data_IF_407040371477
#
_entry.id   IF_407040371477
#
_cell.length_a   1.000
_cell.length_b   1.000
_cell.length_c   1.000
_cell.angle_alpha   90.00
_cell.angle_beta   90.00
_cell.angle_gamma   90.00
#
_symmetry.space_group_name_H-M   'P 1'
#
loop_
_entity.id
_entity.type
_entity.pdbx_description
1 polymer ?
#
# COMPACT_ATOMS: atom_id res chain seq x y z
N UNK A 1 -31.04 3.23 32.44
CA UNK A 1 -29.68 2.41 31.54
C UNK A 1 -29.44 1.64 32.77
N UNK A 2 -28.26 2.52 33.68
CA UNK A 2 -27.87 1.77 34.73
C UNK A 2 -28.87 1.05 35.52
N UNK A 3 -29.64 0.71 35.43
CA UNK A 3 -30.82 0.26 35.94
C UNK A 3 -31.48 -1.32 35.26
N UNK A 4 -30.57 -0.98 33.98
CA UNK A 4 -30.78 -2.28 32.91
C UNK A 4 -29.81 -3.11 33.06
N UNK A 5 -28.52 -2.38 32.37
CA UNK A 5 -27.51 -2.95 32.27
C UNK A 5 -26.16 -2.50 33.28
N UNK A 6 -27.01 -2.70 34.36
CA UNK A 6 -25.64 -2.18 35.90
C UNK A 6 -24.58 -1.49 35.87
N UNK A 7 -24.20 -0.89 36.64
CA UNK A 7 -23.02 0.24 36.73
C UNK A 7 -22.17 0.08 36.15
N UNK A 8 -21.68 -0.87 35.47
CA UNK A 8 -20.12 -0.46 34.30
C UNK A 8 -20.66 -0.36 33.00
N UNK A 9 -21.78 -0.88 32.39
CA UNK A 9 -22.57 -0.09 31.54
C UNK A 9 -22.95 0.68 31.07
N UNK A 10 -24.06 1.25 32.40
CA UNK A 10 -24.64 2.52 32.69
C UNK A 10 -24.03 4.10 32.07
N UNK A 11 -24.64 4.82 32.12
CA UNK A 11 -24.52 6.21 31.99
C UNK A 11 -24.92 6.97 33.37
N UNK A 12 -24.37 8.14 33.35
CA UNK A 12 -24.86 8.91 34.44
C UNK A 12 -24.66 10.53 34.30
N UNK A 13 -25.11 11.37 35.05
CA UNK A 13 -25.42 12.88 34.53
C UNK A 13 -25.72 12.94 33.29
N UNK A 14 -25.39 14.04 32.40
CA UNK A 14 -25.33 14.17 31.23
C UNK A 14 -25.13 12.93 30.43
N UNK A 15 -24.08 12.05 31.33
CA UNK A 15 -23.48 10.86 30.38
C UNK A 15 -24.14 10.74 29.09
N UNK A 16 -23.11 10.68 27.52
CA UNK A 16 -23.45 9.48 26.62
C UNK A 16 -22.48 8.32 26.41
N UNK A 17 -23.26 7.01 26.26
CA UNK A 17 -22.28 6.07 25.88
C UNK A 17 -22.78 5.53 24.42
N UNK A 18 -21.92 5.21 23.54
CA UNK A 18 -22.30 5.21 22.50
C UNK A 18 -22.17 3.42 22.36
N UNK A 19 -23.22 2.39 22.31
CA UNK A 19 -23.22 1.14 22.04
C UNK A 19 -22.54 1.02 20.85
N UNK A 20 -21.76 -0.25 20.55
CA UNK A 20 -21.29 -0.83 19.22
C UNK A 20 -22.35 -1.89 18.56
N UNK A 21 -22.32 -2.11 17.49
CA UNK A 21 -23.02 -3.12 16.79
C UNK A 21 -23.02 -4.54 17.72
N UNK A 22 -23.70 -5.58 17.26
CA UNK A 22 -24.04 -6.53 18.22
C UNK A 22 -23.83 -6.45 19.86
N UNK A 23 -24.10 -5.36 20.46
CA UNK A 23 -24.26 -5.37 21.54
C UNK A 23 -24.64 -6.14 22.69
N UNK A 24 -24.16 -7.02 23.52
CA UNK A 24 -24.79 -7.62 24.29
C UNK A 24 -24.14 -7.61 25.77
N UNK A 25 -25.29 -7.23 26.89
CA UNK A 25 -25.14 -6.75 28.32
C UNK A 25 -24.54 -7.80 29.13
N UNK A 26 -24.97 -9.06 28.72
CA UNK A 26 -24.16 -10.26 29.16
C UNK A 26 -22.94 -10.48 29.41
N UNK A 27 -22.51 -10.14 27.87
CA UNK A 27 -21.25 -10.40 27.71
C UNK A 27 -19.97 -9.65 27.51
N UNK A 28 -20.45 -8.53 26.77
CA UNK A 28 -19.81 -7.10 26.60
C UNK A 28 -19.00 -6.95 27.11
N UNK A 29 -17.96 -6.47 27.31
CA UNK A 29 -16.90 -5.68 28.27
C UNK A 29 -17.19 -4.20 27.97
N UNK A 30 -17.25 -2.90 29.49
CA UNK A 30 -17.55 -1.61 29.44
C UNK A 30 -16.66 -0.88 28.32
N UNK A 31 -15.59 -1.68 28.06
CA UNK A 31 -14.29 -0.57 27.55
C UNK A 31 -14.60 -0.55 25.84
N UNK A 32 -15.41 -1.69 25.44
CA UNK A 32 -15.96 -1.96 24.12
C UNK A 32 -16.76 -0.79 23.56
N UNK A 33 -17.38 -0.28 24.53
CA UNK A 33 -18.79 0.90 24.40
C UNK A 33 -17.95 2.03 24.93
N UNK A 34 -17.37 2.75 23.83
CA UNK A 34 -17.50 4.27 24.47
C UNK A 34 -18.07 5.14 25.29
N UNK A 35 -17.70 5.33 26.32
CA UNK A 35 -18.28 6.48 26.93
C UNK A 35 -17.79 7.62 27.23
N UNK A 36 -18.25 9.31 26.42
CA UNK A 36 -18.09 10.43 26.38
C UNK A 36 -18.43 10.73 27.67
N UNK A 37 -18.22 11.35 28.06
CA UNK A 37 -18.00 13.14 29.87
C UNK A 37 -18.75 14.01 29.32
N UNK A 38 -19.60 14.29 30.27
CA UNK A 38 -20.57 15.90 29.80
C UNK A 38 -19.02 16.78 29.73
N UNK A 39 -19.11 18.04 28.20
CA UNK A 39 -20.07 18.11 27.32
C UNK A 39 -19.87 17.62 26.29
N UNK A 40 -19.15 16.07 26.81
CA UNK A 40 -18.55 14.93 25.21
C UNK A 40 -17.42 14.97 24.79
N UNK A 41 -16.69 15.20 25.94
CA UNK A 41 -15.32 15.15 25.86
C UNK A 41 -14.24 16.26 24.56
N UNK A 42 -14.58 17.52 24.31
CA UNK A 42 -14.21 18.42 23.21
C UNK A 42 -15.08 19.51 23.06
N UNK A 43 -15.04 19.62 21.40
CA UNK A 43 -15.35 20.23 20.25
C UNK A 43 -16.70 19.40 19.64
N UNK A 44 -17.87 20.05 19.46
CA UNK A 44 -18.73 19.00 18.71
C UNK A 44 -18.33 18.42 17.10
N UNK A 45 -17.21 19.22 16.55
CA UNK A 45 -16.47 18.35 15.67
C UNK A 45 -15.66 16.93 15.84
N UNK A 46 -15.09 17.72 17.48
CA UNK A 46 -14.23 16.27 17.69
C UNK A 46 -15.20 14.97 18.16
N UNK A 47 -16.60 15.15 18.35
CA UNK A 47 -17.42 14.44 19.06
C UNK A 47 -17.73 13.27 17.90
N UNK A 48 -18.29 13.91 16.40
CA UNK A 48 -18.73 13.85 15.34
C UNK A 48 -17.49 13.19 15.04
N UNK A 49 -16.48 13.22 14.60
CA UNK A 49 -15.30 12.89 13.90
C UNK A 49 -15.38 10.95 14.93
N UNK A 50 -14.81 11.69 15.84
CA UNK A 50 -15.16 10.16 16.64
C UNK A 50 -16.55 8.96 16.50
N UNK A 51 -17.45 9.67 16.71
CA UNK A 51 -18.30 8.83 16.27
C UNK A 51 -18.34 8.18 14.90
N UNK A 52 -18.22 9.15 13.98
CA UNK A 52 -18.45 8.60 12.32
C UNK A 52 -16.91 7.82 12.31
N UNK A 53 -15.64 7.91 12.83
CA UNK A 53 -14.88 6.62 12.77
C UNK A 53 -15.03 4.87 13.85
N UNK A 54 -16.05 5.87 14.61
CA UNK A 54 -16.35 4.08 15.51
C UNK A 54 -17.36 3.81 14.49
N UNK A 55 -18.42 4.46 14.08
CA UNK A 55 -19.53 3.85 12.73
C UNK A 55 -18.71 3.19 11.67
N UNK A 56 -17.67 3.79 10.81
CA UNK A 56 -16.97 3.53 9.76
C UNK A 56 -16.42 1.97 10.30
N UNK A 57 -15.45 2.20 11.62
CA UNK A 57 -15.24 1.16 11.87
C UNK A 57 -16.04 -0.44 11.96
N UNK A 58 -17.16 -0.02 12.54
CA UNK A 58 -18.46 -1.15 12.34
C UNK A 58 -19.13 -1.33 11.23
N UNK A 59 -18.83 -0.47 10.31
CA UNK A 59 -19.34 -0.89 8.72
C UNK A 59 -18.51 -1.86 8.21
N UNK A 60 -17.32 -2.05 8.09
CA UNK A 60 -16.54 -2.42 8.17
C UNK A 60 -16.07 -3.48 8.49
N UNK A 61 -15.89 -3.68 9.34
CA UNK A 61 -15.73 -4.90 10.19
C UNK A 61 -16.70 -5.70 10.51
N UNK A 62 -17.75 -5.76 9.73
CA UNK A 62 -18.56 -7.48 9.16
C UNK A 62 -17.82 -8.29 10.02
N UNK A 63 -18.75 -9.36 10.80
CA UNK A 63 -17.84 -10.30 11.52
C UNK A 63 -17.88 -11.19 9.66
N UNK A 64 -16.61 -11.00 9.33
CA UNK A 64 -15.77 -12.22 8.40
C UNK A 64 -16.32 -13.62 8.89
N UNK A 65 -17.54 -14.80 9.08
CA UNK A 65 -17.28 -16.06 9.92
C UNK A 65 -15.56 -16.74 9.39
N UNK A 66 -14.89 -16.03 8.19
CA UNK A 66 -13.80 -16.92 8.12
C UNK A 66 -12.81 -16.74 8.83
N UNK A 67 -12.62 -15.10 9.45
CA UNK A 67 -11.84 -14.06 9.90
C UNK A 67 -11.69 -14.67 10.92
N UNK A 68 -12.93 -13.87 11.71
CA UNK A 68 -13.32 -13.89 12.94
C UNK A 68 -13.91 -14.81 13.47
N UNK A 69 -12.99 -16.08 13.51
CA UNK A 69 -13.67 -17.30 14.00
C UNK A 69 -12.64 -17.24 15.31
N UNK A 70 -13.40 -17.83 16.51
CA UNK A 70 -12.78 -17.93 18.15
C UNK A 70 -11.73 -18.69 17.62
N UNK A 71 -10.41 -18.16 18.32
CA UNK A 71 -9.47 -19.45 18.28
C UNK A 71 -9.38 -20.50 18.97
N UNK A 72 -9.20 -21.45 18.18
CA UNK A 72 -9.00 -22.70 18.63
C UNK A 72 -8.38 -22.87 20.08
N UNK A 73 -8.03 -22.04 20.65
CA UNK A 73 -7.69 -22.31 22.17
C UNK A 73 -8.73 -21.72 22.88
N UNK A 74 -9.67 -20.52 22.87
CA UNK A 74 -10.93 -19.99 23.44
C UNK A 74 -12.12 -21.24 23.09
N UNK A 75 -12.36 -21.84 21.69
CA UNK A 75 -13.03 -23.11 21.74
C UNK A 75 -12.91 -24.27 22.36
N UNK A 76 -11.39 -24.56 22.48
CA UNK A 76 -11.15 -25.78 23.55
C UNK A 76 -11.34 -25.17 25.16
N UNK A 77 -10.73 -23.85 25.40
CA UNK A 77 -11.12 -23.43 26.86
C UNK A 77 -12.60 -23.63 27.36
N UNK A 78 -14.03 -23.19 26.27
CA UNK A 78 -15.28 -23.12 25.89
C UNK A 78 -15.49 -24.35 26.41
N UNK A 79 -15.17 -25.53 25.77
CA UNK A 79 -15.52 -27.15 25.25
C UNK A 79 -15.13 -27.62 27.12
N UNK A 80 -13.45 -27.06 27.41
CA UNK A 80 -13.15 -27.87 28.65
C UNK A 80 -13.97 -27.01 30.09
N UNK A 81 -14.30 -26.02 29.73
CA UNK A 81 -14.91 -25.52 31.26
C UNK A 81 -16.41 -26.21 30.98
N UNK A 82 -17.35 -26.22 29.98
CA UNK A 82 -18.55 -27.26 29.94
C UNK A 82 -18.72 -28.33 30.45
N UNK A 83 -17.29 -29.64 30.32
CA UNK A 83 -17.03 -30.37 30.15
C UNK A 83 -17.06 -30.63 32.20
N UNK A 84 -16.06 -29.96 32.31
CA UNK A 84 -16.23 -29.57 33.54
C UNK A 84 -17.26 -28.70 34.51
N UNK A 85 -18.26 -28.20 33.87
CA UNK A 85 -19.56 -28.09 34.33
C UNK A 85 -20.77 -29.36 34.39
N UNK A 86 -20.63 -29.51 33.15
CA UNK A 86 -21.80 -31.06 33.33
C UNK A 86 -21.12 -32.34 34.09
N UNK A 87 -20.13 -32.62 34.04
CA UNK A 87 -19.17 -33.38 35.03
C UNK A 87 -19.93 -33.00 36.49
N UNK A 88 -19.43 -31.60 36.74
CA UNK A 88 -19.85 -31.23 38.20
C UNK A 88 -21.54 -31.54 38.55
N UNK A 89 -22.57 -31.61 37.36
CA UNK A 89 -23.72 -31.61 37.52
C UNK A 89 -24.09 -33.29 37.61
N UNK A 90 -23.23 -33.72 37.02
CA UNK A 90 -23.40 -35.64 37.47
C UNK A 90 -22.81 -35.82 38.44
N UNK A 91 -24.15 -36.89 39.43
CA UNK A 91 -23.89 -36.61 41.11
C UNK A 91 -22.85 -37.93 41.18
N UNK A 92 -22.06 -38.25 40.49
CA UNK A 92 -21.07 -39.22 40.59
C UNK A 92 -19.73 -39.52 39.69
N UNK A 93 -19.08 -38.33 39.67
CA UNK A 93 -17.79 -38.43 39.66
C UNK A 93 -17.01 -38.76 40.48
N UNK A 94 -16.08 -39.68 40.11
CA UNK A 94 -14.95 -40.63 40.98
C UNK A 94 -13.65 -38.94 40.77
N UNK A 95 -13.10 -39.35 41.62
CA UNK A 95 -12.43 -38.31 42.47
C UNK A 95 -11.20 -37.86 41.24
N UNK A 96 -10.53 -38.94 40.77
CA UNK A 96 -9.57 -39.22 39.88
C UNK A 96 -9.74 -38.12 38.51
N UNK A 97 -11.44 -38.21 37.79
CA UNK A 97 -11.89 -37.83 36.67
C UNK A 97 -11.83 -36.10 37.27
N UNK A 98 -11.84 -35.61 38.18
CA UNK A 98 -12.20 -34.21 38.73
C UNK A 98 -10.63 -33.70 38.83
N UNK A 99 -9.41 -34.54 39.42
CA UNK A 99 -8.18 -34.01 39.07
C UNK A 99 -7.41 -33.97 37.58
N UNK A 100 -8.03 -34.68 36.84
CA UNK A 100 -7.39 -35.08 35.72
C UNK A 100 -8.01 -33.72 35.03
N UNK A 101 -9.28 -33.50 35.03
CA UNK A 101 -9.69 -32.53 34.78
C UNK A 101 -8.95 -31.24 34.84
N UNK A 102 -9.05 -31.11 35.92
CA UNK A 102 -7.89 -29.63 36.85
C UNK A 102 -6.67 -29.43 36.05
N UNK A 103 -6.20 -30.76 36.07
CA UNK A 103 -4.44 -30.55 35.02
C UNK A 103 -4.71 -29.93 34.24
N UNK A 104 -5.74 -30.25 32.97
CA UNK A 104 -5.84 -29.92 31.63
C UNK A 104 -6.40 -28.49 31.59
N UNK A 105 -7.12 -28.44 32.90
CA UNK A 105 -7.48 -27.09 32.70
C UNK A 105 -6.20 -25.63 33.20
N UNK A 106 -5.30 -26.24 33.73
CA UNK A 106 -3.87 -25.89 34.00
C UNK A 106 -3.12 -25.59 33.12
N UNK A 107 -2.99 -26.62 32.51
CA UNK A 107 -2.48 -26.91 31.11
C UNK A 107 -2.87 -25.71 30.24
N UNK A 108 -3.73 -25.77 30.20
CA UNK A 108 -4.55 -24.94 28.98
C UNK A 108 -4.21 -23.33 29.09
N UNK A 109 -4.17 -23.05 30.43
CA UNK A 109 -4.00 -21.94 31.25
C UNK A 109 -2.56 -21.31 30.85
N UNK A 110 -1.92 -22.42 30.96
CA UNK A 110 -0.24 -22.10 31.29
C UNK A 110 -0.23 -21.67 29.55
N UNK A 111 -0.52 -22.77 28.54
CA UNK A 111 -0.58 -22.57 27.10
C UNK A 111 -1.16 -21.12 26.69
N UNK A 112 -1.84 -20.83 26.94
CA UNK A 112 -2.54 -19.95 26.79
C UNK A 112 -1.85 -18.61 27.14
N UNK A 113 -1.04 -18.32 28.44
CA UNK A 113 -0.32 -17.57 28.80
C UNK A 113 0.83 -17.14 28.23
N UNK A 114 1.73 -17.86 27.61
CA UNK A 114 2.74 -18.66 26.77
C UNK A 114 2.74 -18.41 25.55
N UNK A 115 1.35 -17.96 24.73
CA UNK A 115 0.87 -17.95 23.15
C UNK A 115 0.22 -16.44 23.41
N UNK A 116 0.25 -15.51 24.81
CA UNK A 116 -0.12 -14.24 25.26
C UNK A 116 1.21 -13.48 25.12
N UNK A 117 2.10 -14.57 25.50
CA UNK A 117 3.56 -13.62 25.60
C UNK A 117 4.06 -13.41 24.83
N UNK A 118 3.88 -14.74 23.89
CA UNK A 118 4.53 -14.74 22.65
C UNK A 118 4.05 -13.92 21.44
N UNK A 119 2.62 -13.68 21.81
CA UNK A 119 2.33 -12.62 20.44
C UNK A 119 2.51 -11.07 21.02
N UNK A 120 2.23 -10.64 22.71
CA UNK A 120 2.69 -9.72 22.60
C UNK A 120 4.19 -9.24 22.50
N UNK A 121 5.33 -10.21 22.19
CA UNK A 121 6.50 -9.76 22.01
C UNK A 121 6.57 -9.73 20.19
N UNK A 122 6.01 -10.94 19.55
CA UNK A 122 6.20 -10.47 18.15
C UNK A 122 5.45 -8.97 17.54
N UNK A 123 4.05 -8.32 18.32
CA UNK A 123 3.51 -7.11 18.29
C UNK A 123 4.47 -6.14 18.44
N UNK A 124 5.67 -6.31 19.53
CA UNK A 124 6.75 -5.51 19.92
C UNK A 124 7.46 -5.70 19.09
N UNK A 125 7.90 -6.80 18.41
CA UNK A 125 8.78 -7.16 17.03
C UNK A 125 8.55 -6.31 16.04
N UNK A 126 7.43 -6.45 15.70
CA UNK A 126 7.00 -5.75 14.34
C UNK A 126 6.63 -4.50 14.18
N UNK A 127 5.99 -3.74 15.44
CA UNK A 127 6.37 -2.03 15.89
C UNK A 127 7.51 -1.86 15.59
N UNK A 128 8.89 -2.13 16.28
CA UNK A 128 9.93 -1.65 16.06
C UNK A 128 9.89 -1.85 14.68
N UNK A 129 10.38 -2.76 14.06
CA UNK A 129 10.18 -3.34 12.79
C UNK A 129 9.87 -2.04 11.88
N UNK A 130 8.63 -1.80 12.07
CA UNK A 130 7.83 -0.90 11.21
C UNK A 130 8.25 0.93 11.66
N UNK A 131 8.88 1.16 12.92
CA UNK A 131 9.55 1.71 13.27
C UNK A 131 10.97 2.46 12.55
N UNK A 132 11.48 1.06 12.25
CA UNK A 132 13.15 1.17 12.28
C UNK A 132 12.89 1.56 9.99
N UNK A 133 11.73 0.60 9.79
CA UNK A 133 11.31 1.03 8.47
C UNK A 133 10.99 2.31 7.91
N UNK A 134 10.25 2.94 8.89
CA UNK A 134 10.14 4.63 8.96
C UNK A 134 11.26 5.61 8.81
N UNK A 135 11.86 5.77 9.63
CA UNK A 135 13.24 6.10 10.08
C UNK A 135 14.60 5.71 8.83
N UNK A 136 14.23 4.96 8.00
CA UNK A 136 15.26 4.40 7.54
C UNK A 136 14.47 5.21 5.92
N UNK A 137 13.28 5.60 5.84
CA UNK A 137 12.76 6.15 4.74
C UNK A 137 12.80 7.22 4.78
N UNK A 138 12.32 7.68 6.20
CA UNK A 138 12.52 9.31 6.07
C UNK A 138 14.18 9.60 5.93
N UNK A 139 15.07 8.70 6.29
CA UNK A 139 16.77 9.01 6.14
C UNK A 139 16.58 9.18 4.27
N UNK A 140 16.11 8.32 3.66
CA UNK A 140 16.40 7.83 2.33
C UNK A 140 16.21 9.23 1.50
N UNK A 141 14.83 9.79 1.81
CA UNK A 141 14.38 10.52 1.69
C UNK A 141 15.06 12.26 1.50
N UNK A 142 15.92 12.59 2.69
CA UNK A 142 16.52 13.50 3.23
C UNK A 142 18.09 12.98 2.31
N UNK A 143 18.53 12.33 1.75
CA UNK A 143 19.49 11.65 1.43
C UNK A 143 19.33 12.08 0.00
N UNK A 144 17.98 12.01 -0.59
CA UNK A 144 18.12 12.04 -2.15
C UNK A 144 17.41 13.64 -2.19
N UNK A 145 16.69 14.43 -1.68
CA UNK A 145 16.86 16.02 -1.75
C UNK A 145 18.11 16.23 -1.73
N UNK A 146 18.61 15.97 -0.57
CA UNK A 146 20.85 16.84 -0.70
C UNK A 146 20.79 16.40 -1.93
N UNK A 147 21.16 15.04 -2.81
CA UNK A 147 21.49 14.36 -4.07
C UNK A 147 21.13 15.87 -4.75
N UNK A 148 19.92 15.78 -5.08
CA UNK A 148 19.06 16.83 -5.86
C UNK A 148 19.99 18.10 -5.82
N UNK A 149 20.08 18.52 -4.37
CA UNK A 149 20.48 20.10 -4.48
C UNK A 149 21.81 20.26 -4.53
N UNK A 150 22.26 19.04 -5.05
CA UNK A 150 24.00 19.34 -5.18
C UNK A 150 24.26 18.94 -6.63
N UNK A 151 23.21 18.10 -7.35
CA UNK A 151 23.30 18.03 -8.58
C UNK A 151 22.80 19.44 -9.48
N UNK A 152 21.34 19.82 -9.17
CA UNK A 152 21.35 21.41 -9.46
C UNK A 152 21.96 22.12 -9.29
N UNK A 153 23.22 22.25 -8.37
CA UNK A 153 24.09 23.08 -7.85
C UNK A 153 25.32 23.05 -9.14
N UNK A 154 25.77 21.56 -9.03
CA UNK A 154 26.78 21.32 -10.31
C UNK A 154 26.66 21.63 -11.39
N UNK A 155 25.08 21.14 -12.01
CA UNK A 155 24.82 21.71 -13.17
C UNK A 155 24.97 23.13 -13.30
N UNK A 156 24.29 23.57 -12.69
CA UNK A 156 24.55 25.52 -12.45
C UNK A 156 26.08 25.85 -12.60
N UNK A 157 26.59 25.09 -11.80
CA UNK A 157 28.25 25.72 -12.07
C UNK A 157 29.05 25.22 -13.16
N UNK A 158 28.27 24.21 -14.29
CA UNK A 158 28.50 23.81 -15.26
C UNK A 158 30.00 22.54 -15.04
N UNK A 159 30.06 22.20 -14.22
CA UNK A 159 30.48 20.99 -13.43
C UNK A 159 29.55 19.76 -13.87
N UNK A 160 28.68 19.72 -14.31
CA UNK A 160 27.63 18.23 -14.78
C UNK A 160 26.90 18.94 -16.40
N UNK A 161 27.42 17.89 -17.24
CA UNK A 161 27.13 18.01 -18.48
C UNK A 161 25.88 16.98 -18.82
N UNK A 162 24.79 17.26 -19.87
CA UNK A 162 23.84 16.44 -19.90
C UNK A 162 24.35 15.33 -20.95
N UNK A 163 23.65 14.45 -20.49
CA UNK A 163 24.25 12.77 -20.92
C UNK A 163 24.06 12.64 -22.42
N UNK A 164 25.45 12.71 -23.49
CA UNK A 164 25.14 12.01 -24.51
C UNK A 164 24.50 10.98 -25.34
N UNK A 165 23.29 11.39 -25.82
CA UNK A 165 22.36 10.62 -26.23
C UNK A 165 22.83 9.64 -27.65
N UNK A 166 22.94 8.16 -27.06
CA UNK A 166 23.22 7.25 -28.52
C UNK A 166 22.23 6.81 -29.60
N UNK A 167 23.40 7.24 -30.35
CA UNK A 167 22.35 6.38 -32.31
C UNK A 167 21.99 4.76 -32.47
N UNK A 168 22.35 4.15 -31.20
CA UNK A 168 21.54 2.99 -31.08
C UNK A 168 20.70 2.13 -30.22
N UNK A 169 19.58 1.48 -30.17
CA UNK A 169 19.73 1.04 -28.87
C UNK A 169 20.25 -0.10 -28.13
N UNK A 170 21.65 -0.11 -28.53
CA UNK A 170 22.34 -0.94 -27.96
C UNK A 170 22.36 -0.48 -26.86
N UNK A 171 22.87 -1.02 -25.56
CA UNK A 171 23.08 -0.61 -24.45
C UNK A 171 22.60 0.62 -23.72
N UNK A 172 21.08 0.33 -24.16
CA UNK A 172 20.12 1.25 -23.63
C UNK A 172 19.74 0.77 -22.41
N UNK A 173 19.41 0.03 -21.46
CA UNK A 173 19.50 -0.23 -20.50
C UNK A 173 20.55 0.15 -19.79
N UNK A 174 21.82 0.14 -20.07
CA UNK A 174 23.35 0.50 -18.86
C UNK A 174 23.26 2.25 -19.20
N UNK A 175 22.82 2.63 -20.14
CA UNK A 175 22.92 4.24 -20.41
C UNK A 175 21.78 4.52 -19.35
N UNK A 176 20.35 4.09 -19.07
CA UNK A 176 19.33 4.46 -18.27
C UNK A 176 19.95 4.09 -17.02
N UNK A 177 20.31 2.77 -16.36
CA UNK A 177 20.90 2.63 -15.27
C UNK A 177 21.65 3.63 -15.01
N UNK A 178 23.12 4.50 -15.60
CA UNK A 178 24.14 5.75 -15.43
C UNK A 178 23.61 6.99 -15.37
N UNK A 179 22.49 7.37 -16.25
CA UNK A 179 22.05 8.34 -16.34
C UNK A 179 20.68 8.81 -15.55
N UNK A 180 19.81 7.72 -15.65
CA UNK A 180 18.34 8.12 -15.28
C UNK A 180 18.17 7.51 -13.61
N UNK A 181 18.89 6.42 -13.20
CA UNK A 181 19.21 5.85 -11.72
C UNK A 181 18.27 7.00 -10.94
N UNK A 182 17.38 6.13 -10.20
CA UNK A 182 16.91 6.67 -9.06
C UNK A 182 15.42 8.11 -9.37
N UNK A 183 15.60 8.05 -10.65
CA UNK A 183 14.19 8.76 -11.45
C UNK A 183 13.59 8.02 -12.27
N UNK A 184 13.98 6.90 -13.32
CA UNK A 184 13.45 5.92 -14.04
C UNK A 184 13.89 4.65 -14.24
N UNK A 185 12.81 3.80 -14.00
CA UNK A 185 13.74 2.57 -13.84
C UNK A 185 13.33 1.36 -15.37
N UNK A 186 13.75 0.95 -16.06
CA UNK A 186 13.33 -0.11 -17.14
C UNK A 186 13.23 -1.23 -16.62
N UNK A 187 11.53 -1.40 -16.80
CA UNK A 187 11.54 -2.86 -16.42
C UNK A 187 12.34 -4.30 -17.14
N UNK A 188 12.41 -5.22 -16.76
CA UNK A 188 13.19 -6.27 -17.45
C UNK A 188 12.31 -7.11 -18.92
N UNK A 189 11.00 -6.23 -18.97
CA UNK A 189 10.22 -6.61 -19.87
C UNK A 189 10.40 -5.47 -20.76
N UNK A 190 10.30 -4.07 -20.40
CA UNK A 190 10.79 -3.10 -21.39
C UNK A 190 12.01 -3.46 -21.95
N UNK A 191 13.15 -3.77 -20.87
CA UNK A 191 14.58 -4.05 -22.03
C UNK A 191 14.52 -5.13 -22.84
N UNK A 192 13.40 -5.93 -22.50
CA UNK A 192 13.26 -7.53 -23.76
C UNK A 192 13.20 -6.56 -24.97
N UNK A 193 11.93 -5.77 -25.17
CA UNK A 193 11.10 -4.97 -26.10
C UNK A 193 12.01 -4.27 -26.58
N UNK A 194 12.30 -2.97 -25.79
CA UNK A 194 13.16 -2.78 -26.86
C UNK A 194 14.46 -3.26 -27.73
N UNK A 195 15.19 -3.90 -26.98
CA UNK A 195 16.28 -5.03 -27.53
C UNK A 195 16.15 -5.63 -29.09
N UNK A 196 14.51 -5.50 -29.03
CA UNK A 196 14.39 -6.39 -30.15
C UNK A 196 13.91 -5.67 -30.84
N UNK A 197 13.74 -3.91 -31.04
CA UNK A 197 13.68 -3.44 -32.25
C UNK A 197 14.51 -2.60 -32.79
N UNK A 198 14.30 -2.55 -33.76
CA UNK A 198 14.73 -1.96 -35.40
C UNK A 198 14.23 -0.48 -35.31
N UNK A 199 14.04 0.35 -34.49
CA UNK A 199 13.20 1.33 -34.52
C UNK A 199 14.21 2.44 -35.24
N UNK A 200 13.71 3.26 -36.31
CA UNK A 200 14.60 4.03 -37.18
C UNK A 200 14.78 5.27 -36.45
N UNK A 201 14.46 5.63 -35.64
CA UNK A 201 14.96 6.79 -34.52
C UNK A 201 15.29 6.54 -33.05
N UNK A 202 16.63 5.70 -32.83
CA UNK A 202 16.96 5.67 -31.81
C UNK A 202 17.03 6.45 -30.48
N UNK A 203 17.44 7.74 -30.93
CA UNK A 203 17.83 9.25 -30.51
C UNK A 203 16.05 9.55 -29.11
N UNK A 204 15.06 9.16 -30.51
CA UNK A 204 14.11 9.52 -30.04
C UNK A 204 13.29 9.02 -28.90
N UNK A 205 14.08 7.51 -28.60
CA UNK A 205 13.26 6.45 -27.56
C UNK A 205 14.17 7.15 -25.93
N UNK A 206 15.38 7.22 -26.63
CA UNK A 206 16.15 8.17 -25.41
C UNK A 206 16.01 9.46 -25.25
N UNK A 207 15.38 10.18 -25.68
CA UNK A 207 14.91 11.73 -25.41
C UNK A 207 13.62 11.58 -24.42
N UNK A 208 12.58 10.64 -25.11
CA UNK A 208 11.53 10.07 -24.49
C UNK A 208 12.01 9.51 -22.50
N UNK A 209 13.08 8.98 -22.86
CA UNK A 209 13.26 8.42 -21.46
C UNK A 209 13.82 9.78 -20.56
N UNK A 210 14.45 10.48 -21.32
CA UNK A 210 15.02 11.95 -20.36
C UNK A 210 13.63 12.89 -20.29
N UNK A 211 12.89 12.75 -20.81
CA UNK A 211 11.64 13.83 -20.72
C UNK A 211 11.19 13.42 -19.62
N UNK A 212 10.91 11.34 -19.41
CA UNK A 212 9.80 11.34 -18.14
C UNK A 212 11.07 11.03 -16.58
N UNK A 213 12.13 11.42 -16.66
CA UNK A 213 13.19 11.22 -15.55
C UNK A 213 13.41 12.59 -15.34
N UNK A 214 13.18 13.50 -16.35
CA UNK A 214 13.47 14.92 -15.93
C UNK A 214 11.98 15.68 -15.93
N UNK A 215 11.59 16.40 -16.88
CA UNK A 215 10.04 17.50 -17.00
C UNK A 215 9.24 16.62 -16.15
N UNK A 216 8.77 15.25 -16.65
CA UNK A 216 7.93 14.43 -15.53
C UNK A 216 8.01 14.53 -14.39
N UNK A 217 9.08 13.97 -14.47
CA UNK A 217 9.29 13.51 -12.81
C UNK A 217 9.51 14.89 -11.93
N UNK A 218 10.29 16.13 -12.50
CA UNK A 218 9.54 17.40 -12.04
C UNK A 218 8.23 17.70 -11.42
N UNK A 219 7.54 17.41 -12.27
CA UNK A 219 6.01 18.31 -12.53
C UNK A 219 5.70 17.02 -11.29
N UNK A 220 5.84 15.77 -11.19
CA UNK A 220 5.35 14.81 -10.24
C UNK A 220 5.82 15.30 -8.91
N UNK A 221 6.63 15.40 -8.50
CA UNK A 221 7.46 16.33 -6.78
C UNK A 221 7.28 18.00 -6.66
N UNK A 222 7.70 18.39 -7.57
CA UNK A 222 7.60 20.11 -7.28
C UNK A 222 6.36 20.57 -7.15
N UNK A 223 5.48 19.57 -7.93
CA UNK A 223 3.88 20.12 -8.60
C UNK A 223 4.08 21.79 -8.96
N UNK A 224 2.66 22.12 -9.24
CA UNK A 224 2.57 23.58 -9.56
C UNK A 224 2.36 23.76 -11.72
N UNK A 225 1.82 24.68 -11.79
CA UNK A 225 1.65 25.10 -13.24
C UNK A 225 2.39 25.18 -14.00
N UNK A 226 3.48 25.71 -13.41
CA UNK A 226 5.17 25.71 -14.18
C UNK A 226 5.88 24.53 -14.93
N UNK A 227 5.49 23.42 -14.07
CA UNK A 227 6.73 22.56 -14.36
C UNK A 227 5.54 21.47 -15.15
N UNK A 228 4.46 21.60 -15.00
CA UNK A 228 3.76 21.12 -16.06
C UNK A 228 3.54 21.53 -17.64
N UNK A 229 3.54 23.44 -17.60
CA UNK A 229 4.23 23.41 -18.55
C UNK A 229 5.31 23.65 -19.32
N UNK A 230 6.49 23.29 -18.48
CA UNK A 230 7.96 22.95 -19.18
C UNK A 230 7.73 21.75 -19.28
N UNK A 231 6.94 20.77 -19.14
CA UNK A 231 6.62 19.19 -19.27
C UNK A 231 5.98 19.32 -20.92
N UNK A 232 4.82 19.86 -20.81
CA UNK A 232 4.28 20.10 -22.05
C UNK A 232 5.18 20.51 -23.58
N UNK A 233 5.70 21.43 -23.21
CA UNK A 233 6.57 22.10 -24.10
C UNK A 233 7.31 21.24 -24.25
N UNK A 234 8.56 20.62 -23.46
CA UNK A 234 10.03 19.26 -23.72
C UNK A 234 9.05 18.22 -24.70
N UNK A 235 7.30 17.76 -24.29
CA UNK A 235 7.22 16.80 -25.26
C UNK A 235 7.06 17.28 -26.34
N UNK A 236 5.91 18.52 -26.68
CA UNK A 236 6.07 18.83 -27.78
C UNK A 236 7.18 19.19 -28.72
N UNK A 237 8.94 19.62 -27.91
CA UNK A 237 9.56 19.62 -28.89
C UNK A 237 10.34 18.77 -29.58
N UNK A 238 10.52 17.30 -28.59
CA UNK A 238 10.63 15.99 -29.13
C UNK A 238 9.38 15.39 -29.56
N UNK A 239 8.86 15.81 -30.00
CA UNK A 239 7.32 15.27 -31.07
C UNK A 239 6.76 14.26 -30.23
N UNK A 240 6.47 14.05 -28.88
CA UNK A 240 5.33 13.18 -28.45
C UNK A 240 4.84 13.41 -27.83
N UNK A 241 3.64 12.70 -27.31
CA UNK A 241 2.23 13.78 -26.45
C UNK A 241 1.91 12.59 -25.29
N UNK A 242 2.00 12.93 -23.80
CA UNK A 242 1.28 11.92 -23.11
C UNK A 242 -0.33 12.05 -23.04
N UNK A 243 -0.31 10.63 -23.16
CA UNK A 243 -2.11 10.48 -22.92
C UNK A 243 -2.58 9.12 -21.53
N UNK A 244 -3.76 8.87 -21.75
CA UNK A 244 -4.05 7.37 -20.88
C UNK A 244 -3.85 6.56 -21.32
N UNK A 245 -3.60 5.44 -20.76
CA UNK A 245 -3.31 3.98 -21.90
C UNK A 245 -5.03 3.51 -21.82
N UNK A 246 -6.08 3.74 -21.67
CA UNK A 246 -7.30 3.68 -21.82
C UNK A 246 -7.94 2.44 -20.64
N UNK A 247 -9.37 2.54 -20.99
CA UNK A 247 -9.68 1.24 -20.16
C UNK A 247 -9.22 0.05 -20.01
N UNK A 248 -8.69 -0.71 -21.26
CA UNK A 248 -7.99 -1.61 -21.03
C UNK A 248 -7.50 -2.70 -19.99
N UNK A 249 -6.47 -1.00 -18.89
CA UNK A 249 -5.74 -0.87 -17.62
C UNK A 249 -6.51 -1.92 -16.80
N UNK A 250 -7.84 -1.88 -16.79
CA UNK A 250 -8.96 -2.03 -15.62
C UNK A 250 -9.51 -3.59 -16.15
N UNK A 251 -9.56 -3.94 -17.69
CA UNK A 251 -9.78 -5.40 -17.93
C UNK A 251 -8.84 -6.42 -17.42
N UNK A 252 -9.39 -7.40 -17.13
CA UNK A 252 -8.77 -8.72 -16.02
C UNK A 252 -7.78 -9.24 -17.31
N UNK A 253 -8.54 -9.54 -18.73
CA UNK A 253 -7.96 -10.12 -19.21
C UNK A 253 -6.73 -9.74 -20.01
N UNK A 254 -6.60 -8.41 -19.90
CA UNK A 254 -5.09 -7.57 -20.26
C UNK A 254 -4.22 -7.42 -18.68
N UNK A 255 -4.49 -7.93 -17.78
CA UNK A 255 -3.75 -7.45 -16.54
C UNK A 255 -2.52 -7.73 -16.59
N UNK A 256 -1.69 -8.32 -17.35
CA UNK A 256 -0.11 -8.73 -17.20
C UNK A 256 0.42 -7.98 -18.25
N UNK A 257 -0.13 -7.17 -19.00
CA UNK A 257 0.43 -6.56 -20.11
C UNK A 257 0.62 -5.49 -19.56
N UNK A 258 -0.55 -4.63 -19.65
CA UNK A 258 -0.80 -3.58 -18.72
C UNK A 258 -0.54 -3.28 -17.45
N UNK A 259 0.13 -3.60 -16.36
CA UNK A 259 0.76 -4.18 -15.37
C UNK A 259 2.41 -3.88 -15.15
N UNK A 260 2.70 -3.65 -14.28
CA UNK A 260 4.15 -3.70 -14.09
C UNK A 260 4.50 -4.00 -12.41
N UNK A 261 5.28 -5.41 -11.89
CA UNK A 261 5.68 -5.24 -11.30
C UNK A 261 7.12 -4.89 -10.30
N UNK A 262 6.79 -3.86 -9.24
CA UNK A 262 8.18 -3.61 -8.85
C UNK A 262 8.15 -3.66 -7.31
N UNK A 263 9.06 -4.16 -6.65
CA UNK A 263 9.28 -4.37 -5.16
C UNK A 263 8.04 -5.24 -4.66
N UNK A 264 7.70 -6.09 -5.53
CA UNK A 264 6.82 -7.05 -4.76
C UNK A 264 5.27 -6.28 -5.03
N UNK A 265 4.72 -5.01 -5.67
CA UNK A 265 4.02 -4.26 -5.70
C UNK A 265 3.49 -4.44 -7.45
N UNK A 266 2.53 -4.21 -7.47
CA UNK A 266 1.59 -4.53 -9.15
C UNK A 266 1.46 -2.57 -9.04
N UNK A 267 1.58 -2.20 -10.52
CA UNK A 267 1.67 -0.82 -9.75
C UNK A 267 0.85 -0.75 -11.94
N UNK A 268 -0.25 0.10 -12.79
CA UNK A 268 -1.21 -0.09 -13.62
C UNK A 268 -0.17 0.82 -14.53
N UNK A 269 -0.48 0.64 -15.94
CA UNK A 269 0.93 1.16 -17.10
C UNK A 269 -0.61 2.44 -17.21
N UNK A 270 -0.73 3.33 -16.54
CA UNK A 270 -1.99 4.23 -16.99
C UNK A 270 -1.61 5.41 -17.83
N UNK A 271 -0.19 5.59 -18.21
CA UNK A 271 -0.12 6.48 -18.77
C UNK A 271 0.41 6.31 -19.94
N UNK A 272 0.93 6.60 -21.33
CA UNK A 272 2.03 6.56 -22.43
C UNK A 272 2.51 7.64 -22.97
N UNK A 273 3.55 7.87 -23.15
CA UNK A 273 4.45 8.77 -24.36
C UNK A 273 3.77 7.96 -25.76
N UNK A 274 2.98 8.80 -26.60
CA UNK A 274 3.17 8.57 -27.70
C UNK A 274 3.67 9.62 -28.95
N UNK A 275 4.47 8.93 -29.53
CA UNK A 275 5.32 9.53 -31.08
C UNK A 275 4.46 9.43 -32.29
N UNK A 276 5.18 9.49 -33.22
CA UNK A 276 4.59 8.83 -34.20
C UNK A 276 3.22 7.31 -34.61
N UNK A 277 2.32 8.15 -35.72
CA UNK A 277 0.73 7.23 -35.33
C UNK A 277 1.93 6.46 -37.07
N UNK A 278 2.52 6.45 -37.00
CA UNK A 278 2.95 5.54 -38.45
C UNK A 278 2.78 4.33 -38.27
N UNK A 279 2.00 3.49 -39.41
CA UNK A 279 1.64 2.25 -39.72
C UNK A 279 2.66 1.48 -39.52
N UNK A 280 4.35 1.78 -40.32
CA UNK A 280 5.31 1.72 -39.55
C UNK A 280 5.43 1.19 -38.38
N UNK A 281 5.42 0.19 -37.83
CA UNK A 281 6.63 0.09 -36.54
C UNK A 281 7.86 0.22 -36.35
N UNK A 282 8.55 0.51 -37.22
CA UNK A 282 10.00 0.89 -36.81
C UNK A 282 9.83 2.34 -36.88
N UNK A 283 8.74 3.02 -37.06
CA UNK A 283 8.88 4.85 -37.08
C UNK A 283 7.59 4.62 -35.70
N UNK A 284 7.03 3.97 -35.34
CA UNK A 284 5.63 3.81 -34.31
C UNK A 284 6.37 3.87 -32.62
N UNK A 285 5.88 4.94 -31.74
CA UNK A 285 6.68 5.26 -30.45
C UNK A 285 5.53 5.34 -29.64
N UNK A 286 5.55 4.23 -28.69
CA UNK A 286 5.06 4.07 -27.28
C UNK A 286 5.64 3.63 -26.43
N UNK A 287 5.63 4.41 -25.42
CA UNK A 287 6.42 4.18 -23.87
C UNK A 287 4.89 4.62 -23.10
N UNK A 288 4.89 2.88 -22.39
CA UNK A 288 3.93 2.98 -21.51
C UNK A 288 4.48 3.13 -19.79
N UNK A 289 3.92 3.71 -19.11
CA UNK A 289 4.66 4.05 -17.81
C UNK A 289 3.95 4.04 -16.84
N UNK A 290 4.05 4.05 -15.16
CA UNK A 290 3.66 4.70 -13.95
C UNK A 290 4.04 4.94 -13.31
N UNK A 291 3.46 5.35 -12.21
CA UNK A 291 4.30 6.63 -11.08
C UNK A 291 4.55 5.71 -10.08
N UNK A 292 5.33 5.61 -9.34
CA UNK A 292 5.76 4.85 -8.32
C UNK A 292 5.48 6.28 -7.34
N UNK A 293 5.05 6.41 -6.11
CA UNK A 293 4.43 8.06 -5.08
C UNK A 293 5.94 7.66 -4.19
N UNK A 294 5.77 5.96 -3.58
CA UNK A 294 6.62 5.63 -2.54
C UNK A 294 8.00 5.89 -2.73
N UNK A 295 8.54 6.00 -3.70
CA UNK A 295 10.43 6.08 -3.80
C UNK A 295 10.45 7.42 -4.59
N UNK A 296 9.16 7.69 -5.76
CA UNK A 296 9.00 8.46 -7.01
C UNK A 296 10.17 8.35 -8.09
N UNK A 297 9.29 7.28 -8.60
CA UNK A 297 10.10 6.86 -9.61
C UNK A 297 9.14 6.26 -10.66
N UNK A 298 9.52 6.89 -12.29
CA UNK A 298 8.70 6.65 -13.23
C UNK A 298 8.92 4.89 -13.55
N UNK A 299 8.14 3.96 -13.62
CA UNK A 299 8.17 2.75 -13.98
C UNK A 299 7.43 2.37 -15.34
N UNK A 300 8.76 2.35 -16.19
CA UNK A 300 8.89 1.42 -18.18
C UNK A 300 8.07 0.50 -17.92
N UNK A 301 6.98 0.31 -18.41
CA UNK A 301 6.14 -1.59 -18.72
C UNK A 301 6.90 -1.94 -19.85
N UNK A 302 7.00 -0.72 -20.99
CA UNK A 302 6.78 -1.27 -22.30
C UNK A 302 7.03 -0.26 -23.75
N UNK A 303 7.78 -0.51 -23.83
CA UNK A 303 8.21 0.60 -25.27
C UNK A 303 9.28 -0.41 -25.81
N UNK A 304 9.20 0.09 -27.32
CA UNK A 304 8.70 1.07 -27.77
C UNK A 304 7.80 0.77 -28.90
N UNK A 305 7.01 0.10 -28.85
CA UNK A 305 5.92 -0.55 -29.55
C UNK A 305 4.45 -0.22 -28.93
N UNK A 306 3.27 -0.70 -29.59
CA UNK A 306 1.99 -0.57 -29.17
C UNK A 306 1.67 -2.01 -28.14
N UNK A 307 1.09 -1.48 -27.01
CA UNK A 307 0.57 -2.73 -26.11
C UNK A 307 -0.68 -3.03 -26.97
N UNK A 308 -0.87 -4.84 -27.21
CA UNK A 308 -1.96 -5.39 -28.11
C UNK A 308 -3.14 -4.29 -27.30
N UNK A 309 -4.20 -4.18 -28.22
CA UNK A 309 -5.36 -3.78 -27.49
C UNK A 309 -6.21 -4.05 -28.30
N UNK A 310 -7.69 -4.00 -28.49
CA UNK A 310 -8.75 -4.34 -29.17
C UNK A 310 -9.25 -4.16 -30.35
N UNK A 311 -8.53 -2.91 -30.52
CA UNK A 311 -8.51 -2.03 -31.93
C UNK A 311 -7.71 -2.52 -33.28
N UNK A 312 -6.90 -3.50 -32.58
CA UNK A 312 -5.75 -3.81 -33.79
C UNK A 312 -5.84 -5.59 -33.67
#
# INVERSE_FOLDING_TARGET
MTDRYGRELGVFGDAMRLYRVDFDPDVDDSKRHPLYRSPWNGNFGALIKAITSVAMFDTVGTKDETRDLPSFGLIRQIAAKQRVQAALSETSLSIPAIEELREDLEKLQKDMEEWRAIALDEERLAKNAASAQQQTQARLYLYSERIRFLEKKLFTEGLFTEPVIPDSLTGIGDWCERHLAGRLVLTPRALREVSRSDHLEPQKIYQALLLLATEYWDMKTQGGGQSKTMFDEAAVRIGVRVGPTGEAVRQQRYSDEYHVKWEGNRYPLELHLAGSDSRDIRRGLRVYFAWEEAQQLVLVGHLPTHLTNTLT
#
